data_IF_425516987144
#
_entry.id   IF_425516987144
#
_cell.length_a   1.000
_cell.length_b   1.000
_cell.length_c   1.000
_cell.angle_alpha   90.00
_cell.angle_beta   90.00
_cell.angle_gamma   90.00
#
_symmetry.space_group_name_H-M   'P 1'
#
loop_
_entity.id
_entity.type
_entity.pdbx_description
1 polymer ?
#
# COMPACT_ATOMS: atom_id res chain seq x y z
N UNK A 1 13.79 -4.47 -18.33
CA UNK A 1 12.31 -4.48 -17.62
C UNK A 1 12.17 -3.32 -16.26
N UNK A 2 11.33 -2.29 -16.22
CA UNK A 2 10.82 -2.12 -15.15
C UNK A 2 9.90 -3.35 -14.46
N UNK A 3 10.09 -2.81 -13.06
CA UNK A 3 9.50 -4.12 -12.24
C UNK A 3 7.46 -3.39 -12.53
N UNK A 4 6.56 -4.63 -12.82
CA UNK A 4 5.09 -4.01 -12.15
C UNK A 4 4.76 -3.41 -11.12
N UNK A 5 3.71 -2.85 -10.89
CA UNK A 5 3.59 -2.63 -9.35
C UNK A 5 3.48 -4.03 -8.28
N UNK A 6 2.94 -4.76 -8.63
CA UNK A 6 2.60 -5.90 -7.80
C UNK A 6 4.27 -6.69 -7.84
N UNK A 7 5.15 -6.50 -8.42
CA UNK A 7 6.50 -7.51 -8.34
C UNK A 7 7.05 -6.16 -7.40
N UNK A 8 7.44 -5.06 -7.51
CA UNK A 8 7.50 -3.56 -6.64
C UNK A 8 6.93 -4.07 -4.80
N UNK A 9 5.54 -4.22 -4.92
CA UNK A 9 4.91 -4.24 -3.95
C UNK A 9 5.06 -5.74 -3.49
N UNK A 10 5.76 -6.76 -3.88
CA UNK A 10 5.61 -8.32 -3.60
C UNK A 10 7.49 -8.36 -3.07
N UNK A 11 8.30 -7.37 -3.87
CA UNK A 11 9.49 -7.14 -3.15
C UNK A 11 9.87 -6.71 -1.62
N UNK A 12 8.53 -5.90 -1.61
CA UNK A 12 8.40 -5.04 -0.20
C UNK A 12 7.90 -5.77 0.61
N UNK A 13 7.08 -6.82 0.46
CA UNK A 13 6.53 -7.77 1.62
C UNK A 13 7.22 -7.98 2.97
N UNK A 14 6.48 -7.85 3.82
CA UNK A 14 6.95 -7.81 5.45
C UNK A 14 7.96 -6.47 5.53
N UNK A 15 8.13 -5.61 4.91
CA UNK A 15 8.85 -4.67 5.15
C UNK A 15 8.50 -3.01 5.77
N UNK A 16 9.13 -2.60 6.69
CA UNK A 16 8.59 -1.31 7.17
C UNK A 16 8.56 -0.14 6.21
N UNK A 17 7.95 0.72 5.61
CA UNK A 17 7.53 2.20 5.17
C UNK A 17 6.87 3.02 5.48
N UNK A 18 7.40 4.24 4.80
CA UNK A 18 7.46 5.82 5.83
C UNK A 18 5.89 5.67 4.91
N UNK A 19 4.80 6.12 5.41
CA UNK A 19 3.74 6.68 4.13
C UNK A 19 4.17 8.55 4.91
N UNK A 20 3.92 9.33 4.19
CA UNK A 20 3.79 10.89 3.94
C UNK A 20 2.28 11.38 3.79
N UNK A 21 1.64 12.21 4.10
CA UNK A 21 0.88 12.89 4.02
C UNK A 21 0.62 14.28 3.28
N UNK A 22 0.24 14.80 2.84
CA UNK A 22 -0.41 16.04 1.92
C UNK A 22 0.00 17.83 3.24
N UNK A 23 0.15 17.52 4.08
CA UNK A 23 1.15 18.31 5.55
C UNK A 23 2.68 17.57 5.31
N UNK A 24 3.11 16.75 5.13
CA UNK A 24 4.78 16.18 5.01
C UNK A 24 4.86 15.32 6.11
N UNK A 25 4.01 15.22 7.18
CA UNK A 25 3.64 14.63 8.54
C UNK A 25 4.31 12.79 7.63
N UNK A 26 5.11 12.44 8.75
CA UNK A 26 5.24 11.29 8.27
C UNK A 26 4.75 10.08 8.87
N UNK A 27 4.39 8.88 8.95
CA UNK A 27 4.08 8.03 9.30
C UNK A 27 4.59 6.81 9.19
N UNK A 28 5.32 5.62 10.37
CA UNK A 28 5.10 4.44 10.20
C UNK A 28 4.88 3.75 9.58
N UNK A 29 4.37 2.72 8.92
CA UNK A 29 3.70 2.07 8.58
C UNK A 29 4.48 0.06 8.09
N UNK A 30 3.40 -0.60 8.08
CA UNK A 30 4.37 -1.80 7.96
C UNK A 30 3.41 -2.85 6.81
N UNK A 31 3.95 -3.03 5.63
CA UNK A 31 3.86 -4.05 5.09
C UNK A 31 3.03 -5.36 5.20
N UNK A 32 1.87 -5.44 5.71
CA UNK A 32 1.76 -7.07 6.69
C UNK A 32 1.60 -8.04 5.43
N UNK A 33 0.18 -7.96 4.21
CA UNK A 33 0.29 -8.91 3.50
C UNK A 33 -0.11 -8.06 2.01
N UNK A 34 0.09 -8.47 0.88
CA UNK A 34 -0.41 -8.84 -0.43
C UNK A 34 -1.27 -8.96 -0.84
N UNK A 35 -2.37 -9.14 -1.42
CA UNK A 35 -2.96 -10.42 -2.13
C UNK A 35 -2.70 -11.12 -3.66
N UNK A 36 -3.49 -12.21 -3.95
CA UNK A 36 -3.05 -12.63 -4.77
C UNK A 36 -3.27 -11.67 -5.85
N UNK A 37 -2.87 -11.83 -7.00
CA UNK A 37 -3.60 -10.98 -8.45
C UNK A 37 -4.43 -11.43 -9.02
N UNK A 38 -5.82 -10.63 -9.33
CA UNK A 38 -6.64 -11.40 -9.55
C UNK A 38 -7.25 -10.70 -11.21
N UNK A 39 -7.11 -11.32 -12.74
CA UNK A 39 -6.73 -11.13 -13.81
C UNK A 39 -8.30 -10.91 -14.62
N UNK A 40 -8.97 -10.06 -14.78
CA UNK A 40 -10.06 -9.70 -15.81
C UNK A 40 -9.81 -9.14 -16.87
N UNK A 41 -9.97 -9.97 -18.07
CA UNK A 41 -9.75 -9.47 -19.41
C UNK A 41 -8.50 -8.51 -19.55
N UNK A 42 -8.79 -7.66 -19.71
CA UNK A 42 -7.31 -6.51 -19.64
C UNK A 42 -6.90 -6.19 -18.41
N UNK A 43 -7.68 -5.92 -17.26
CA UNK A 43 -7.65 -5.42 -15.63
C UNK A 43 -6.46 -6.74 -15.40
N UNK A 44 -5.22 -5.99 -13.87
CA UNK A 44 -5.16 -6.96 -13.15
C UNK A 44 -5.44 -6.34 -11.73
N UNK A 45 -5.66 -6.74 -11.34
CA UNK A 45 -5.84 -6.09 -9.40
C UNK A 45 -5.53 -6.72 -8.67
N UNK A 46 -5.10 -5.89 -7.40
CA UNK A 46 -4.38 -6.94 -6.20
C UNK A 46 -4.76 -5.98 -5.37
N UNK A 47 -4.27 -6.10 -3.55
CA UNK A 47 -4.60 -5.22 -2.59
C UNK A 47 -3.41 -5.34 -1.72
N UNK A 48 -2.86 -4.59 -0.95
CA UNK A 48 -2.38 -4.33 0.05
C UNK A 48 -2.32 -4.04 1.27
N UNK A 49 -2.07 -4.70 2.27
CA UNK A 49 -2.45 -4.37 3.38
C UNK A 49 -1.25 -3.39 4.27
N UNK A 50 -1.42 -2.88 5.21
CA UNK A 50 -0.31 -2.35 6.25
C UNK A 50 -1.06 -2.29 7.55
N UNK A 51 -0.17 -1.96 8.17
CA UNK A 51 -0.30 -1.98 10.03
C UNK A 51 0.18 -0.65 10.32
N UNK A 52 -0.57 0.36 11.14
CA UNK A 52 -0.05 1.77 11.31
C UNK A 52 -0.15 1.71 13.02
N UNK A 53 0.63 2.53 13.51
CA UNK A 53 0.89 2.58 14.95
C UNK A 53 -0.69 3.78 15.38
N UNK A 54 -0.79 3.61 16.89
CA UNK A 54 -2.12 4.51 17.14
C UNK A 54 -2.23 5.90 16.76
N UNK A 55 -1.04 6.78 16.46
CA UNK A 55 -0.43 8.00 15.55
C UNK A 55 -1.08 8.09 14.23
N UNK A 56 -1.32 6.56 13.36
CA UNK A 56 -1.78 6.94 12.24
C UNK A 56 -3.44 7.08 12.11
N UNK A 57 -3.24 8.52 11.43
CA UNK A 57 -5.20 8.94 11.12
C UNK A 57 -6.01 7.71 10.78
N UNK A 58 -6.74 7.59 11.05
CA UNK A 58 -8.11 6.95 10.95
C UNK A 58 -8.95 6.90 10.00
N UNK A 59 -8.53 7.89 8.95
CA UNK A 59 -9.81 8.15 8.05
C UNK A 59 -8.74 8.30 6.42
N UNK A 60 -9.50 7.74 5.25
CA UNK A 60 -9.12 7.74 3.87
C UNK A 60 -8.39 8.98 3.52
N UNK A 61 -7.17 8.58 2.97
CA UNK A 61 -6.11 9.74 2.50
C UNK A 61 -5.39 9.28 1.59
N UNK A 62 -5.01 9.85 0.53
CA UNK A 62 -3.29 9.58 0.08
C UNK A 62 -1.84 9.75 0.11
N UNK A 63 -1.52 9.00 0.54
CA UNK A 63 0.17 9.21 1.06
C UNK A 63 1.26 9.02 0.04
N UNK A 64 2.57 9.29 0.14
CA UNK A 64 3.35 9.18 -0.62
C UNK A 64 3.72 8.46 -0.08
N UNK A 65 3.93 6.83 -0.45
CA UNK A 65 4.59 5.18 0.52
C UNK A 65 5.79 5.27 -0.05
N UNK A 66 6.84 5.19 0.25
CA UNK A 66 8.42 5.97 0.10
C UNK A 66 8.94 4.36 1.06
N UNK A 67 9.92 3.89 0.63
CA UNK A 67 10.74 2.47 1.42
C UNK A 67 11.10 1.17 0.24
N UNK A 68 11.85 0.43 0.36
CA UNK A 68 12.10 -0.58 -0.25
C UNK A 68 11.92 -0.99 -1.28
N UNK A 69 12.16 0.40 -2.15
CA UNK A 69 11.87 -0.10 -3.85
C UNK A 69 11.01 0.92 -3.80
N UNK A 70 9.79 1.45 -3.32
CA UNK A 70 8.43 1.85 -3.71
C UNK A 70 8.54 2.90 -3.14
N UNK A 71 7.95 4.40 -4.31
CA UNK A 71 7.79 5.56 -4.18
C UNK A 71 6.93 5.95 -4.75
N UNK A 72 5.61 5.96 -4.41
CA UNK A 72 4.56 6.32 -5.35
C UNK A 72 3.34 6.98 -4.51
N UNK A 73 2.63 7.55 -4.92
CA UNK A 73 1.42 8.48 -4.13
C UNK A 73 0.07 6.86 -4.29
N UNK A 74 -0.48 6.69 -2.89
CA UNK A 74 -1.10 5.40 -2.71
C UNK A 74 -2.02 6.14 -1.71
N UNK A 75 -3.74 5.68 -2.29
CA UNK A 75 -4.78 5.68 -1.80
C UNK A 75 -5.35 5.07 -1.04
N UNK A 76 -4.73 4.97 1.06
CA UNK A 76 -5.23 4.39 1.92
C UNK A 76 -6.70 4.59 1.93
N UNK A 77 -7.22 3.47 2.71
CA UNK A 77 -8.47 2.93 3.43
C UNK A 77 -8.26 2.33 4.85
N UNK A 78 -8.82 2.83 5.86
CA UNK A 78 -8.72 2.43 6.89
C UNK A 78 -9.59 0.86 7.21
N UNK A 79 -8.87 -0.06 7.79
CA UNK A 79 -10.13 -1.24 7.49
C UNK A 79 -10.57 -1.13 9.28
N UNK A 80 -9.82 -1.43 10.23
CA UNK A 80 -10.34 -1.35 11.68
C UNK A 80 -8.94 -0.98 12.65
N UNK A 81 -9.27 -1.16 13.73
CA UNK A 81 -8.31 -1.12 15.11
C UNK A 81 -7.95 -2.16 15.59
N UNK A 82 -7.34 -2.43 16.13
CA UNK A 82 -7.08 -3.53 17.02
C UNK A 82 -5.88 -2.96 17.73
N UNK A 83 -5.36 -4.51 18.80
CA UNK A 83 -4.26 -4.10 19.62
C UNK A 83 -3.05 -4.32 19.10
N UNK A 84 -3.07 -4.57 17.77
CA UNK A 84 -1.84 -4.43 16.84
C UNK A 84 -1.28 -3.06 16.23
N UNK A 85 -2.59 -2.19 16.26
CA UNK A 85 -3.00 -1.12 15.27
C UNK A 85 -3.88 -0.40 14.79
N UNK A 86 -3.92 -0.24 13.97
CA UNK A 86 -5.15 0.64 12.82
C UNK A 86 -4.32 -0.59 11.36
N UNK A 87 -5.58 -1.34 11.17
CA UNK A 87 -5.11 -1.60 9.53
C UNK A 87 -5.42 -0.64 8.43
N UNK A 88 -4.86 -1.42 7.55
CA UNK A 88 -4.71 -0.05 6.58
C UNK A 88 -4.86 -1.05 4.88
N UNK A 89 -5.61 -0.57 4.04
CA UNK A 89 -5.75 -1.32 2.60
C UNK A 89 -5.40 -0.15 1.34
N UNK A 90 -4.84 -0.81 0.69
CA UNK A 90 -5.55 -0.21 -0.91
C UNK A 90 -5.50 -0.78 -1.96
N UNK A 91 -6.30 -0.62 -2.51
CA UNK A 91 -6.29 -1.66 -4.09
C UNK A 91 -5.69 -0.95 -5.24
N UNK A 92 -5.16 -1.65 -5.66
CA UNK A 92 -4.27 -1.24 -7.21
C UNK A 92 -5.26 -2.21 -8.56
N UNK A 93 -5.29 -1.39 -9.27
CA UNK A 93 -5.91 -1.73 -10.41
C UNK A 93 -5.04 -1.58 -11.81
N UNK A 94 -4.62 -2.30 -12.60
CA UNK A 94 -3.69 -2.00 -13.62
C UNK A 94 -4.06 -2.39 -15.07
N UNK A 95 -3.94 -1.90 -16.09
CA UNK A 95 -3.74 -2.20 -17.38
C UNK A 95 -2.95 -3.12 -18.08
N UNK A 96 -3.18 -4.39 -18.65
CA UNK A 96 -2.21 -5.28 -18.89
C UNK A 96 -1.35 -4.68 -19.80
N UNK A 97 -1.05 -3.81 -20.36
CA UNK A 97 -0.45 -3.28 -21.54
C UNK A 97 0.43 -1.98 -20.41
N UNK A 98 0.17 -2.02 -19.29
CA UNK A 98 1.06 -0.72 -18.33
C UNK A 98 1.83 -2.39 -17.39
N UNK A 99 1.56 -3.26 -17.35
CA UNK A 99 2.46 -4.01 -16.84
C UNK A 99 3.56 -4.84 -17.58
#
# INVERSE_FOLDING_TARGET
>A
MSLTAYERWSAANGADLEAVDGAGTRYRIHLASISDQQTDGAWTTFSVEFRAGTDFPAEQNSYDIVGAGIAEPVFVVPLARDAEGLRLEAVFTQDKEQA
#
